data_IF_358799675299
#
_entry.id   IF_358799675299
#
_cell.length_a   1.000
_cell.length_b   1.000
_cell.length_c   1.000
_cell.angle_alpha   90.00
_cell.angle_beta   90.00
_cell.angle_gamma   90.00
#
_symmetry.space_group_name_H-M   'P 1'
#
loop_
_entity.id
_entity.type
_entity.pdbx_description
1 polymer ?
#
# COMPACT_ATOMS: atom_id res chain seq x y z
N UNK A 1 -37.90 -42.83 2.84
CA UNK A 1 -36.92 -44.05 3.73
C UNK A 1 -35.49 -44.11 3.01
N UNK A 2 -34.47 -44.18 3.44
CA UNK A 2 -33.16 -44.38 3.38
C UNK A 2 -32.30 -43.61 2.15
N UNK A 3 -31.59 -42.62 2.86
CA UNK A 3 -29.88 -42.78 2.95
C UNK A 3 -28.77 -42.67 2.05
N UNK A 4 -27.79 -42.42 1.58
CA UNK A 4 -27.15 -41.90 2.53
C UNK A 4 -25.51 -40.95 1.61
N UNK A 5 -25.22 -39.69 2.38
CA UNK A 5 -23.94 -39.38 2.80
C UNK A 5 -23.00 -40.29 0.97
N UNK A 6 -22.39 -38.88 0.51
CA UNK A 6 -21.60 -39.20 -0.50
C UNK A 6 -20.10 -37.95 0.59
N UNK A 7 -19.85 -37.95 1.64
CA UNK A 7 -18.46 -37.37 1.97
C UNK A 7 -17.63 -37.29 1.33
N UNK A 8 -17.52 -35.92 1.04
CA UNK A 8 -15.76 -35.64 0.56
C UNK A 8 -14.81 -35.55 1.40
N UNK A 9 -13.74 -36.88 1.54
CA UNK A 9 -12.83 -36.57 2.36
C UNK A 9 -11.49 -36.12 1.86
N UNK A 10 -11.11 -35.29 2.67
CA UNK A 10 -9.16 -35.23 2.45
C UNK A 10 -8.68 -34.00 1.22
N UNK A 11 -9.27 -32.68 1.71
CA UNK A 11 -8.72 -32.16 0.57
C UNK A 11 -7.49 -30.50 1.05
N UNK A 12 -6.97 -31.27 1.92
CA UNK A 12 -5.97 -30.42 2.59
C UNK A 12 -4.56 -30.51 2.01
N UNK A 13 -4.25 -31.71 1.63
CA UNK A 13 -2.57 -31.41 1.42
C UNK A 13 -2.44 -31.38 0.03
N UNK A 14 -3.40 -31.17 -0.85
CA UNK A 14 -2.99 -30.88 -2.39
C UNK A 14 -3.26 -29.33 -2.80
N UNK A 15 -3.51 -28.97 -1.78
CA UNK A 15 -3.56 -27.03 -1.95
C UNK A 15 -2.36 -26.60 -1.73
N UNK A 16 -1.46 -27.06 -1.22
CA UNK A 16 -0.49 -26.87 -1.01
C UNK A 16 0.80 -26.78 -1.90
N UNK A 17 0.15 -27.78 -2.90
CA UNK A 17 1.20 -28.69 -3.88
C UNK A 17 0.64 -28.04 -5.43
N UNK A 18 -0.50 -27.22 -5.17
CA UNK A 18 -0.99 -26.57 -6.32
C UNK A 18 -0.46 -25.12 -6.31
N UNK A 19 -0.70 -24.32 -5.27
CA UNK A 19 0.11 -23.45 -5.02
C UNK A 19 1.80 -23.50 -5.37
N UNK A 20 2.79 -24.60 -4.89
CA UNK A 20 3.97 -24.94 -5.19
C UNK A 20 3.47 -24.96 -6.69
N UNK A 21 3.39 -25.74 -7.68
CA UNK A 21 3.00 -25.94 -8.78
C UNK A 21 2.32 -24.61 -9.52
N UNK A 22 1.58 -23.54 -9.03
CA UNK A 22 1.40 -22.46 -9.89
C UNK A 22 2.63 -22.04 -10.09
N UNK A 23 3.88 -21.71 -9.31
CA UNK A 23 5.23 -21.31 -9.58
C UNK A 23 5.96 -21.56 -10.01
N UNK A 24 6.19 -22.82 -10.89
CA UNK A 24 6.54 -23.71 -11.77
C UNK A 24 6.33 -22.53 -13.22
N UNK A 25 5.27 -21.44 -13.49
CA UNK A 25 4.99 -20.70 -14.74
C UNK A 25 5.86 -19.55 -14.20
N UNK A 26 6.27 -19.24 -15.38
CA UNK A 26 7.10 -17.85 -15.58
C UNK A 26 6.94 -16.70 -14.80
N UNK A 27 5.68 -16.33 -15.80
CA UNK A 27 5.12 -15.49 -15.76
C UNK A 27 4.34 -15.43 -14.11
N UNK A 28 3.97 -16.77 -13.54
CA UNK A 28 3.43 -16.22 -12.04
C UNK A 28 4.17 -16.06 -11.66
N UNK A 29 5.36 -16.57 -11.98
CA UNK A 29 6.76 -16.25 -10.66
C UNK A 29 6.79 -14.67 -10.36
N UNK A 30 7.26 -14.20 -12.02
CA UNK A 30 7.58 -13.00 -11.63
C UNK A 30 6.40 -12.07 -11.12
N UNK A 31 5.26 -11.97 -11.14
CA UNK A 31 4.10 -11.74 -10.74
C UNK A 31 4.17 -11.53 -9.02
N UNK A 32 4.05 -13.14 -8.82
CA UNK A 32 4.42 -13.85 -6.99
C UNK A 32 5.64 -12.76 -6.84
N UNK A 33 6.67 -12.64 -7.24
CA UNK A 33 7.97 -12.27 -6.45
C UNK A 33 7.80 -10.39 -6.15
N UNK A 34 7.51 -9.99 -7.65
CA UNK A 34 7.13 -8.74 -7.97
C UNK A 34 5.97 -8.05 -7.05
N UNK A 35 4.90 -9.01 -6.14
CA UNK A 35 4.14 -8.33 -5.53
C UNK A 35 4.39 -8.72 -3.77
N UNK A 36 5.09 -9.58 -3.31
CA UNK A 36 5.66 -9.87 -2.52
C UNK A 36 7.10 -8.93 -1.99
N UNK A 37 7.68 -8.48 -2.85
CA UNK A 37 8.68 -7.45 -2.81
C UNK A 37 8.21 -5.66 -2.36
N UNK A 38 7.02 -5.67 -3.50
CA UNK A 38 5.77 -4.80 -3.38
C UNK A 38 5.65 -4.43 -1.44
N UNK A 39 4.58 -5.75 -1.31
CA UNK A 39 4.12 -5.87 -0.27
C UNK A 39 5.42 -5.68 1.13
N UNK A 40 6.21 -6.14 0.93
CA UNK A 40 7.36 -6.35 1.76
C UNK A 40 8.21 -4.46 1.54
N UNK A 41 7.92 -4.16 0.66
CA UNK A 41 8.70 -2.58 0.42
C UNK A 41 7.33 -1.43 1.17
N UNK A 42 6.44 -1.90 1.05
CA UNK A 42 5.37 -0.67 1.67
C UNK A 42 5.30 -1.24 3.54
N UNK A 43 5.43 -2.51 3.70
CA UNK A 43 6.02 -2.85 5.11
C UNK A 43 6.50 -2.43 5.74
N UNK A 44 8.00 -2.33 5.43
CA UNK A 44 9.07 -1.65 5.85
C UNK A 44 9.08 0.20 6.07
N UNK A 45 8.60 0.80 4.54
CA UNK A 45 8.30 1.58 4.50
C UNK A 45 7.35 2.32 5.38
N UNK A 46 6.44 1.88 6.03
CA UNK A 46 5.62 2.31 7.31
C UNK A 46 6.38 2.19 8.29
N UNK A 47 6.70 1.01 8.74
CA UNK A 47 7.40 1.19 9.90
C UNK A 47 8.80 1.95 10.34
N UNK A 48 9.56 2.35 9.11
CA UNK A 48 10.33 3.40 9.11
C UNK A 48 10.02 4.77 9.40
N UNK A 49 8.57 4.96 8.76
CA UNK A 49 7.81 6.36 9.09
C UNK A 49 7.57 6.36 10.11
N UNK A 50 7.01 5.49 10.69
CA UNK A 50 6.42 5.94 12.22
C UNK A 50 8.08 5.79 13.45
N UNK A 51 8.55 5.31 12.59
CA UNK A 51 10.37 5.11 13.85
C UNK A 51 10.81 6.46 13.30
N UNK A 52 11.00 7.37 11.87
CA UNK A 52 11.41 8.45 11.94
C UNK A 52 10.55 9.70 12.60
N UNK A 53 9.16 9.54 12.60
CA UNK A 53 7.80 10.39 13.22
C UNK A 53 8.82 10.67 14.72
N UNK A 54 9.61 9.20 15.28
CA UNK A 54 9.00 8.93 16.72
C UNK A 54 10.49 9.69 17.29
N UNK A 55 11.87 9.27 16.45
CA UNK A 55 13.16 9.56 15.98
C UNK A 55 13.05 11.36 16.61
N UNK A 56 11.84 12.04 15.28
CA UNK A 56 12.15 13.49 15.47
C UNK A 56 11.48 13.86 16.25
N UNK A 57 10.67 13.17 17.12
CA UNK A 57 9.58 14.72 17.74
C UNK A 57 9.79 14.25 19.17
N UNK A 58 9.98 12.49 19.77
CA UNK A 58 9.94 11.88 20.57
C UNK A 58 8.95 11.66 20.97
N UNK A 59 7.48 11.31 20.48
CA UNK A 59 6.43 11.43 21.08
C UNK A 59 5.24 10.50 19.79
N UNK A 60 5.24 9.19 20.40
CA UNK A 60 4.06 8.58 20.36
C UNK A 60 2.75 9.17 19.83
N UNK A 61 2.15 9.96 20.36
CA UNK A 61 0.85 10.51 19.98
C UNK A 61 1.48 11.30 18.82
N UNK A 62 2.32 11.98 18.21
CA UNK A 62 2.53 12.72 16.86
C UNK A 62 2.78 11.95 15.83
N UNK A 63 3.34 10.68 15.97
CA UNK A 63 2.85 9.38 15.11
C UNK A 63 1.89 9.09 14.58
N UNK A 64 1.36 8.95 15.39
CA UNK A 64 -0.66 8.36 15.50
C UNK A 64 -0.88 9.91 14.29
N UNK A 65 -0.97 11.04 14.83
CA UNK A 65 -1.31 12.33 14.34
C UNK A 65 -0.90 11.99 12.83
N UNK A 66 0.43 11.90 12.47
CA UNK A 66 0.76 11.55 11.39
C UNK A 66 0.45 10.54 10.15
N UNK A 67 0.23 9.60 10.58
CA UNK A 67 -0.80 8.17 10.42
C UNK A 67 -2.55 9.08 10.22
N UNK A 68 -2.52 9.41 10.96
CA UNK A 68 -4.44 9.89 10.74
C UNK A 68 -3.96 11.09 9.86
N UNK A 69 -3.50 12.32 9.64
CA UNK A 69 -2.95 12.79 8.84
C UNK A 69 -3.14 12.25 7.04
N UNK A 70 -2.08 11.24 7.05
CA UNK A 70 -1.56 10.37 5.96
C UNK A 70 -3.15 9.76 5.53
N UNK A 71 -4.25 9.58 6.52
CA UNK A 71 -5.66 8.55 6.05
C UNK A 71 -6.64 9.29 6.01
N UNK A 72 -6.58 10.68 6.13
CA UNK A 72 -7.76 11.33 5.99
C UNK A 72 -7.93 11.82 4.67
N UNK A 73 -7.10 11.90 3.38
CA UNK A 73 -7.46 12.09 2.10
C UNK A 73 -7.78 10.91 1.38
N UNK A 74 -7.59 9.45 2.57
CA UNK A 74 -8.63 8.33 2.20
C UNK A 74 -9.91 8.20 2.32
N UNK A 75 -10.26 8.90 3.15
CA UNK A 75 -11.60 8.91 3.73
C UNK A 75 -12.83 10.11 2.50
N UNK A 76 -11.85 11.23 2.53
CA UNK A 76 -12.46 11.89 1.16
C UNK A 76 -12.57 11.68 0.04
N UNK A 77 -11.69 11.08 -0.70
CA UNK A 77 -11.53 10.53 -1.77
C UNK A 77 -12.37 9.28 -1.92
N UNK A 78 -12.20 8.36 -0.97
CA UNK A 78 -13.40 7.09 -0.60
C UNK A 78 -14.98 7.68 -0.81
N UNK A 79 -15.20 8.92 -0.26
CA UNK A 79 -16.82 9.33 -0.35
C UNK A 79 -16.85 9.86 -1.65
N UNK A 80 -15.95 10.63 -2.62
CA UNK A 80 -15.72 11.04 -3.38
C UNK A 80 -15.24 10.38 -4.79
N UNK A 81 -15.05 8.93 -4.55
CA UNK A 81 -14.62 7.94 -5.35
C UNK A 81 -15.81 8.24 -6.56
N UNK A 82 -16.52 7.59 -6.18
CA UNK A 82 -17.74 6.79 -6.93
C UNK A 82 -17.90 8.02 -8.15
N UNK A 83 -18.05 9.38 -8.06
CA UNK A 83 -17.87 10.54 -9.20
C UNK A 83 -16.70 10.93 -10.10
N UNK A 84 -15.49 10.80 -8.96
CA UNK A 84 -14.35 10.73 -9.72
C UNK A 84 -14.00 9.35 -11.00
N UNK A 85 -14.32 8.25 -10.29
CA UNK A 85 -14.03 7.07 -11.44
C UNK A 85 -15.12 7.16 -12.48
N UNK A 86 -16.40 7.84 -12.66
CA UNK A 86 -17.33 7.74 -13.53
C UNK A 86 -16.39 9.09 -14.66
N UNK A 87 -15.38 10.33 -14.64
CA UNK A 87 -15.50 11.02 -15.16
C UNK A 87 -14.04 10.88 -15.92
N UNK A 88 -12.97 10.13 -15.00
CA UNK A 88 -11.51 9.73 -15.60
C UNK A 88 -11.45 8.36 -16.16
N UNK A 89 -10.29 8.46 -16.42
CA UNK A 89 -9.96 7.64 -17.34
C UNK A 89 -8.33 6.93 -16.14
N UNK A 90 -9.03 5.73 -15.76
CA UNK A 90 -8.71 5.24 -14.72
C UNK A 90 -7.21 4.44 -14.83
N UNK A 91 -6.75 4.13 -15.81
CA UNK A 91 -5.20 3.84 -16.20
C UNK A 91 -4.57 4.99 -16.21
N UNK A 92 -4.88 6.98 -16.38
CA UNK A 92 -4.31 7.89 -16.41
C UNK A 92 -4.02 8.27 -15.15
N UNK A 93 -5.25 7.39 -14.24
CA UNK A 93 -5.81 8.67 -12.55
C UNK A 93 -4.54 7.89 -11.84
N UNK A 94 -4.70 6.34 -12.32
CA UNK A 94 -3.35 5.42 -11.58
C UNK A 94 -1.59 5.70 -11.87
N UNK A 95 -1.50 5.85 -13.21
CA UNK A 95 -0.19 6.49 -13.74
C UNK A 95 0.45 7.95 -12.64
N UNK A 96 -0.48 8.70 -12.87
CA UNK A 96 -0.38 10.56 -12.20
C UNK A 96 -0.48 9.83 -10.26
N UNK A 97 -1.29 9.09 -10.23
CA UNK A 97 -0.78 8.79 -8.52
C UNK A 97 0.68 8.39 -8.10
N UNK A 98 0.60 7.12 -8.76
CA UNK A 98 1.73 6.26 -8.78
C UNK A 98 3.63 7.14 -8.82
N UNK A 99 3.11 8.21 -10.18
CA UNK A 99 4.55 9.01 -9.82
C UNK A 99 4.40 9.86 -9.31
N UNK A 100 3.23 10.73 -8.27
CA UNK A 100 3.17 11.35 -7.35
C UNK A 100 3.84 10.57 -5.99
N UNK A 101 3.56 9.41 -5.81
CA UNK A 101 3.90 8.92 -4.44
C UNK A 101 5.63 8.51 -5.13
N UNK A 102 5.93 8.45 -6.02
CA UNK A 102 7.45 7.77 -6.05
C UNK A 102 8.22 9.47 -5.94
N UNK A 103 7.63 10.29 -6.65
CA UNK A 103 8.24 11.40 -6.41
C UNK A 103 8.14 11.80 -5.11
N UNK A 104 7.04 11.65 -4.10
CA UNK A 104 7.03 12.16 -2.80
C UNK A 104 8.02 11.18 -1.92
N UNK A 105 8.05 10.26 -2.33
CA UNK A 105 8.79 9.32 -1.30
C UNK A 105 10.32 9.11 -2.00
N UNK A 106 10.79 9.63 -2.97
CA UNK A 106 12.20 9.94 -3.47
C UNK A 106 12.60 12.11 -2.83
N UNK A 107 11.27 12.70 -2.72
CA UNK A 107 12.15 13.67 -2.61
C UNK A 107 12.06 13.45 -0.72
N UNK A 108 11.17 12.77 -0.01
CA UNK A 108 11.56 12.15 1.22
C UNK A 108 13.53 11.37 1.65
N UNK A 109 13.59 10.70 0.97
CA UNK A 109 14.49 9.78 0.75
C UNK A 109 15.71 10.59 0.67
N UNK A 110 15.56 12.06 -0.01
CA UNK A 110 16.32 12.93 -0.99
C UNK A 110 16.92 13.82 0.69
N UNK A 111 15.71 14.38 1.29
CA UNK A 111 15.58 15.34 2.72
C UNK A 111 16.15 14.44 3.76
N UNK A 112 16.15 13.20 4.15
CA UNK A 112 16.87 12.14 5.03
C UNK A 112 18.07 12.10 4.89
N UNK A 113 18.58 11.84 3.40
CA UNK A 113 19.95 11.38 3.29
C UNK A 113 20.69 12.99 3.28
N UNK A 114 20.28 14.02 3.12
CA UNK A 114 21.04 15.44 3.52
C UNK A 114 20.67 15.69 5.03
N UNK A 115 19.51 15.04 6.00
CA UNK A 115 20.00 15.31 7.36
C UNK A 115 19.31 17.28 7.82
N UNK A 116 18.65 17.29 6.48
CA UNK A 116 17.48 18.69 6.51
C UNK A 116 16.49 18.38 6.82
N UNK A 117 15.76 17.01 7.03
CA UNK A 117 14.59 17.09 7.41
C UNK A 117 13.80 17.45 8.91
N UNK A 118 13.08 18.37 8.49
CA UNK A 118 12.33 18.99 9.24
C UNK A 118 10.87 18.37 9.57
N UNK A 119 10.50 18.47 10.59
CA UNK A 119 9.04 17.70 10.81
C UNK A 119 8.03 18.26 9.94
N UNK A 120 8.14 19.43 9.77
CA UNK A 120 6.91 20.40 8.78
C UNK A 120 7.03 19.83 7.51
N UNK A 121 8.35 19.67 6.77
CA UNK A 121 8.13 18.81 5.55
C UNK A 121 8.13 17.44 5.61
N UNK A 122 8.18 16.83 6.74
CA UNK A 122 7.66 15.04 6.86
C UNK A 122 5.74 15.49 6.74
N UNK A 123 5.81 16.56 7.66
CA UNK A 123 4.08 16.19 7.24
C UNK A 123 3.30 16.31 6.25
N UNK A 124 4.38 17.33 5.48
CA UNK A 124 3.61 17.91 4.29
C UNK A 124 4.01 16.80 3.17
N UNK A 125 4.63 16.08 2.69
CA UNK A 125 5.26 14.84 1.71
C UNK A 125 4.43 13.69 2.25
N UNK A 126 3.95 13.78 3.87
CA UNK A 126 3.22 12.25 3.93
C UNK A 126 2.04 12.47 3.63
N UNK A 127 1.39 13.63 4.03
CA UNK A 127 0.08 14.40 3.50
C UNK A 127 0.16 14.11 1.95
N UNK A 128 0.93 14.79 1.26
CA UNK A 128 0.39 14.45 -0.28
C UNK A 128 0.85 13.22 -0.58
N UNK A 129 1.63 12.27 0.06
CA UNK A 129 1.82 10.95 -0.07
C UNK A 129 0.14 10.27 0.04
N UNK A 130 -0.37 10.62 1.17
CA UNK A 130 -1.68 9.83 1.76
C UNK A 130 -2.38 10.22 0.62
N UNK A 131 -2.40 11.39 0.04
CA UNK A 131 -3.78 12.15 -1.49
C UNK A 131 -3.38 10.99 -2.45
N UNK A 132 -2.08 10.79 -2.79
CA UNK A 132 -1.66 9.77 -4.25
C UNK A 132 -2.19 8.35 -3.86
N UNK A 133 -2.05 8.15 -2.67
CA UNK A 133 -2.04 6.78 -2.18
C UNK A 133 -3.96 6.53 -2.37
N UNK A 134 -4.57 7.64 -2.07
CA UNK A 134 -6.10 7.56 -2.05
C UNK A 134 -6.47 7.28 -3.14
N UNK A 135 -6.13 7.80 -4.70
CA UNK A 135 -6.12 8.11 -5.42
C UNK A 135 -5.95 6.91 -6.34
N UNK A 136 -4.52 6.11 -5.92
CA UNK A 136 -3.94 4.79 -6.01
C UNK A 136 -5.12 3.48 -5.93
N UNK A 137 -5.76 4.09 -4.55
CA UNK A 137 -6.57 2.91 -4.21
C UNK A 137 -8.18 2.60 -4.40
N UNK A 138 -8.50 3.99 -5.24
CA UNK A 138 -9.83 4.16 -5.81
C UNK A 138 -9.58 3.85 -6.91
N UNK A 139 -8.50 3.82 -8.10
CA UNK A 139 -8.25 4.03 -9.21
C UNK A 139 -8.63 2.35 -9.68
N UNK A 140 -7.63 1.41 -8.90
CA UNK A 140 -7.31 -0.32 -8.64
C UNK A 140 -8.81 -0.74 -8.52
#
# INVERSE_FOLDING_TARGET
MHNSKARRPGAHSGRYNELVAALRYADFRVLWVSTVSNQLGQGIQQVLLGWLVFEMTGSGGMVGLVFAARSAPNLVIGFVAGVITDRWDRRSLMRASVVGMTLCAGLLGFLVSIDRLAIWQLMLVTFFLGAFQAFYMTAR
#
